data_IF_735089744341
#
_entry.id   IF_735089744341
#
_cell.length_a   1.000
_cell.length_b   1.000
_cell.length_c   1.000
_cell.angle_alpha   90.00
_cell.angle_beta   90.00
_cell.angle_gamma   90.00
#
_symmetry.space_group_name_H-M   'P 1'
#
loop_
_entity.id
_entity.type
_entity.pdbx_description
1 polymer ?
#
# COMPACT_ATOMS: atom_id res chain seq x y z
N UNK A 1 -15.72 -17.45 -19.21
CA UNK A 1 -16.03 -16.02 -19.06
C UNK A 1 -14.97 -15.36 -18.44
N UNK A 2 -13.59 -14.45 -18.67
CA UNK A 2 -13.30 -14.10 -17.43
C UNK A 2 -14.16 -13.08 -16.69
N UNK A 3 -14.10 -13.63 -15.20
CA UNK A 3 -14.93 -12.40 -14.17
C UNK A 3 -14.08 -11.08 -14.64
N UNK A 4 -14.68 -9.74 -14.73
CA UNK A 4 -13.77 -8.55 -14.44
C UNK A 4 -13.66 -8.12 -12.84
N UNK A 5 -12.55 -8.61 -12.70
CA UNK A 5 -12.51 -7.92 -10.85
C UNK A 5 -12.29 -6.69 -10.84
N UNK A 6 -12.59 -6.42 -9.81
CA UNK A 6 -13.16 -5.08 -9.36
C UNK A 6 -12.33 -4.49 -8.04
N UNK A 7 -11.53 -3.21 -8.20
CA UNK A 7 -10.75 -2.82 -6.96
C UNK A 7 -11.87 -1.41 -6.28
N UNK A 8 -12.23 -1.52 -4.87
CA UNK A 8 -12.67 -0.41 -4.33
C UNK A 8 -11.25 0.24 -3.99
N UNK A 9 -11.28 1.72 -3.88
CA UNK A 9 -10.52 2.22 -2.66
C UNK A 9 -11.07 3.23 -2.11
N UNK A 10 -11.08 3.15 -0.97
CA UNK A 10 -12.21 4.59 0.17
C UNK A 10 -11.03 5.07 1.03
N UNK A 11 -10.57 6.55 0.28
CA UNK A 11 -9.70 7.61 0.53
C UNK A 11 -10.32 8.54 0.49
N UNK A 12 -9.73 9.57 1.68
CA UNK A 12 -10.47 10.80 2.40
C UNK A 12 -9.54 11.13 3.89
N UNK A 13 -9.97 12.33 3.87
CA UNK A 13 -9.42 12.67 5.44
C UNK A 13 -9.51 11.75 6.82
N UNK A 14 -8.50 11.92 7.64
CA UNK A 14 -8.47 10.99 8.95
C UNK A 14 -9.79 11.10 9.68
N UNK A 15 -10.59 10.37 10.51
CA UNK A 15 -11.89 10.64 11.39
C UNK A 15 -13.04 10.77 10.25
N UNK A 16 -13.31 10.58 9.05
CA UNK A 16 -14.38 10.98 8.37
C UNK A 16 -15.11 9.42 8.26
N UNK A 17 -14.44 8.64 8.65
CA UNK A 17 -15.32 7.21 8.77
C UNK A 17 -14.67 5.92 7.82
N UNK A 18 -13.98 6.42 7.11
CA UNK A 18 -13.39 5.55 5.74
C UNK A 18 -13.84 4.05 6.38
N UNK A 19 -12.98 3.42 7.22
CA UNK A 19 -12.80 2.05 7.89
C UNK A 19 -14.31 1.63 8.02
N UNK A 20 -15.03 2.58 8.64
CA UNK A 20 -16.51 2.17 8.79
C UNK A 20 -17.35 2.12 7.32
N UNK A 21 -17.08 2.97 6.47
CA UNK A 21 -17.64 2.75 5.15
C UNK A 21 -17.20 1.81 4.63
N UNK A 22 -16.29 1.42 4.56
CA UNK A 22 -15.15 0.70 3.58
C UNK A 22 -15.66 -0.86 4.34
N UNK A 23 -16.29 -1.40 5.87
CA UNK A 23 -17.07 -2.54 5.88
C UNK A 23 -18.52 -2.66 5.97
N UNK A 24 -18.86 -1.46 5.83
CA UNK A 24 -20.45 -1.46 5.65
C UNK A 24 -20.80 -2.23 3.91
N UNK A 25 -19.73 -1.46 3.25
CA UNK A 25 -20.17 -1.58 1.86
C UNK A 25 -19.65 -3.00 1.74
N UNK A 26 -18.50 -3.56 2.04
CA UNK A 26 -18.09 -5.01 2.12
C UNK A 26 -19.63 -5.50 2.66
N UNK A 27 -20.02 -5.70 3.89
CA UNK A 27 -21.04 -6.27 4.18
C UNK A 27 -22.87 -6.26 3.21
N UNK A 28 -22.39 -5.19 2.54
CA UNK A 28 -24.00 -4.90 1.73
C UNK A 28 -24.04 -5.61 0.75
N UNK A 29 -21.88 -5.63 -0.29
CA UNK A 29 -22.34 -6.59 -1.53
C UNK A 29 -22.73 -7.72 -0.93
N UNK A 30 -21.97 -8.18 0.31
CA UNK A 30 -22.30 -9.97 0.90
C UNK A 30 -23.48 -10.03 0.78
N UNK A 31 -23.92 -9.52 1.61
CA UNK A 31 -25.85 -9.55 1.60
C UNK A 31 -26.74 -9.87 0.04
N UNK A 32 -25.92 -9.32 -0.86
CA UNK A 32 -26.36 -9.05 -2.32
C UNK A 32 -26.09 -10.12 -2.92
N UNK A 33 -25.43 -10.94 -2.59
CA UNK A 33 -24.15 -12.62 -3.05
C UNK A 33 -23.27 -11.85 -3.92
N UNK A 34 -22.75 -11.18 -3.97
CA UNK A 34 -21.63 -10.63 -4.65
C UNK A 34 -20.06 -11.41 -3.34
N UNK A 35 -19.69 -12.07 -4.22
CA UNK A 35 -18.26 -12.26 -3.63
C UNK A 35 -17.20 -10.87 -3.44
N UNK A 36 -17.25 -10.69 -2.25
CA UNK A 36 -15.94 -9.85 -2.19
C UNK A 36 -14.78 -9.68 -0.66
N UNK A 37 -13.75 -8.85 -0.67
CA UNK A 37 -12.90 -9.23 0.03
C UNK A 37 -12.34 -7.82 0.83
N UNK A 38 -12.78 -7.86 1.83
CA UNK A 38 -12.08 -6.40 2.72
C UNK A 38 -10.75 -6.49 2.96
N UNK A 39 -9.99 -5.29 3.12
CA UNK A 39 -8.67 -5.26 3.73
C UNK A 39 -8.77 -4.12 4.07
N UNK A 40 -8.36 -3.63 5.19
CA UNK A 40 -7.75 -2.65 6.36
C UNK A 40 -6.48 -2.09 5.77
N UNK A 41 -6.32 -0.91 6.14
CA UNK A 41 -4.88 -0.40 5.95
C UNK A 41 -3.85 -1.05 6.24
N UNK A 42 -2.63 -1.21 5.31
CA UNK A 42 -1.94 -2.54 5.41
C UNK A 42 -1.78 -4.13 5.96
N UNK A 43 -2.94 -4.02 5.53
CA UNK A 43 -3.24 -5.96 5.81
C UNK A 43 -2.72 -6.72 5.44
N UNK A 44 -2.28 -8.10 5.78
CA UNK A 44 -1.55 -8.65 4.65
C UNK A 44 -1.83 -9.32 3.84
N UNK A 45 -1.71 -9.47 2.22
CA UNK A 45 -2.15 -9.61 1.03
C UNK A 45 -2.96 -8.70 0.45
N UNK A 46 -2.87 -7.54 1.09
CA UNK A 46 -3.84 -6.12 0.28
C UNK A 46 -3.33 -5.82 -0.92
N UNK A 47 -4.12 -5.78 -1.77
CA UNK A 47 -4.13 -6.08 -3.62
C UNK A 47 -3.18 -4.87 -3.92
N UNK A 48 -3.35 -3.70 -3.42
CA UNK A 48 -3.04 -2.47 -3.81
C UNK A 48 -2.18 -1.94 -2.04
N UNK A 49 -1.77 -2.93 -1.30
CA UNK A 49 -1.27 -2.12 -0.39
C UNK A 49 0.14 -1.76 -0.48
N UNK A 50 1.08 -0.68 -0.43
CA UNK A 50 2.59 -0.02 -1.07
C UNK A 50 2.50 0.58 0.50
N UNK A 51 2.22 0.12 1.60
CA UNK A 51 2.59 0.28 3.09
C UNK A 51 4.18 0.04 3.47
N UNK A 52 5.14 1.42 3.81
CA UNK A 52 6.35 1.10 3.75
C UNK A 52 6.86 0.93 2.60
N UNK A 53 6.36 1.40 1.43
CA UNK A 53 6.81 1.51 0.13
C UNK A 53 7.04 2.64 -0.64
N UNK A 54 8.35 3.93 -0.73
CA UNK A 54 8.49 5.06 -1.39
C UNK A 54 9.17 4.46 -2.63
N UNK A 55 8.26 5.15 -3.60
CA UNK A 55 9.19 5.11 -4.99
C UNK A 55 10.01 6.35 -5.27
N UNK A 56 10.84 6.07 -5.70
CA UNK A 56 12.19 7.49 -6.37
C UNK A 56 12.51 7.06 -7.42
N UNK A 57 12.41 8.32 -8.68
CA UNK A 57 13.42 8.02 -9.66
C UNK A 57 15.23 7.73 -8.96
N UNK A 58 15.52 7.64 -9.65
CA UNK A 58 17.03 7.22 -9.87
C UNK A 58 18.03 8.84 -9.21
N UNK A 59 17.71 9.85 -9.66
CA UNK A 59 18.40 10.96 -9.43
C UNK A 59 17.06 11.68 -8.34
N UNK A 60 16.09 11.87 -7.60
CA UNK A 60 15.25 12.44 -6.60
C UNK A 60 15.59 11.40 -5.65
N UNK A 61 16.09 10.09 -5.76
CA UNK A 61 16.89 8.71 -4.88
C UNK A 61 18.34 9.44 -4.57
N UNK A 62 18.83 9.71 -5.27
CA UNK A 62 20.48 10.42 -5.08
C UNK A 62 20.53 11.69 -4.36
N UNK A 63 19.09 12.08 -4.84
CA UNK A 63 19.12 13.70 -3.89
C UNK A 63 18.79 13.58 -2.54
N UNK A 64 17.93 12.45 -2.48
CA UNK A 64 17.96 11.97 -0.77
C UNK A 64 18.91 11.38 0.35
N UNK A 65 19.41 10.62 -0.39
CA UNK A 65 20.88 10.38 -0.46
C UNK A 65 21.83 10.91 0.17
N UNK A 66 22.09 12.23 -0.60
CA UNK A 66 22.92 13.15 -0.66
C UNK A 66 22.81 14.16 0.74
N UNK A 67 21.28 14.56 0.75
CA UNK A 67 20.53 15.20 2.27
C UNK A 67 20.86 14.52 3.50
N UNK A 68 20.53 13.28 3.48
CA UNK A 68 20.83 12.14 4.24
C UNK A 68 21.48 11.17 4.19
N UNK A 69 22.95 11.15 4.50
CA UNK A 69 23.66 10.66 4.31
C UNK A 69 23.57 9.19 5.01
N UNK A 70 23.21 9.38 6.40
CA UNK A 70 22.87 8.26 7.24
C UNK A 70 21.89 7.70 7.03
N UNK A 71 20.67 7.62 6.65
CA UNK A 71 19.27 7.01 6.13
C UNK A 71 20.13 5.56 4.96
N UNK A 72 21.21 5.55 4.97
CA UNK A 72 21.55 4.43 3.72
C UNK A 72 21.85 3.35 4.97
N UNK A 73 22.23 3.20 6.10
CA UNK A 73 22.16 2.18 7.40
C UNK A 73 20.87 1.97 7.36
N UNK A 74 19.63 2.01 7.27
CA UNK A 74 18.93 2.20 7.77
C UNK A 74 17.51 1.44 6.75
N UNK A 75 17.76 1.19 5.66
CA UNK A 75 16.66 0.56 4.60
C UNK A 75 17.15 -0.53 4.26
N UNK A 76 16.40 -1.87 3.75
CA UNK A 76 16.61 -3.40 2.79
C UNK A 76 16.15 -2.36 1.74
N UNK A 77 17.21 -2.91 0.49
CA UNK A 77 17.00 -2.25 -0.75
C UNK A 77 16.61 -3.34 -1.74
N UNK A 78 15.48 -3.14 -2.40
CA UNK A 78 15.17 -3.61 -3.45
C UNK A 78 15.12 -2.98 -4.84
N UNK A 79 15.67 -3.78 -5.87
CA UNK A 79 15.29 -3.09 -7.31
C UNK A 79 14.49 -4.12 -8.04
N UNK A 80 13.26 -3.32 -8.98
CA UNK A 80 12.38 -3.27 -9.58
C UNK A 80 12.01 -2.88 -10.45
N UNK A 81 12.19 -3.26 -12.41
CA UNK A 81 11.97 -2.89 -12.93
C UNK A 81 12.72 -1.45 -13.25
N UNK A 82 13.81 -0.64 -12.55
CA UNK A 82 14.21 0.19 -13.28
C UNK A 82 14.00 0.90 -11.79
N UNK A 83 13.18 0.74 -10.85
CA UNK A 83 12.56 1.48 -10.07
C UNK A 83 13.92 1.12 -8.65
N UNK A 84 13.82 2.01 -7.65
CA UNK A 84 14.53 2.15 -6.00
C UNK A 84 13.76 2.29 -5.09
N UNK A 85 13.25 0.54 -4.13
CA UNK A 85 12.24 0.87 -3.25
C UNK A 85 13.22 0.89 -1.69
N UNK A 86 12.58 1.92 -1.12
CA UNK A 86 12.65 1.53 0.27
C UNK A 86 11.92 1.17 1.10
N UNK A 87 12.00 0.01 2.43
CA UNK A 87 11.55 -0.62 2.89
C UNK A 87 12.04 -0.64 4.58
N UNK A 88 11.37 -0.53 5.81
CA UNK A 88 11.66 -0.35 6.88
C UNK A 88 11.79 -1.83 6.93
N UNK A 89 13.29 -1.91 7.77
CA UNK A 89 14.03 -3.18 8.35
C UNK A 89 13.29 -4.08 9.56
N UNK A 90 12.03 -3.07 9.66
CA UNK A 90 11.15 -3.79 10.64
C UNK A 90 10.23 -4.40 10.94
N UNK A 91 9.55 -4.67 8.87
CA UNK A 91 8.74 -5.42 8.73
C UNK A 91 8.65 -6.86 8.47
N UNK A 92 9.72 -7.13 9.42
CA UNK A 92 10.11 -8.77 9.42
C UNK A 92 10.22 -9.39 10.33
N UNK A 93 9.29 -9.93 11.00
CA UNK A 93 8.75 -10.44 12.38
C UNK A 93 7.47 -10.73 12.38
#
# INVERSE_FOLDING_TARGET
>A
MAGKHRVILVEGLCGTGKSTLAERLHQYLTLQGISSHFYDEGAPGHPVSLNGHAFFRKEEFAGLLRRYPDCSRCSSFTSHNGWKQLSDPLSGS
#
